data_IF_501499532817
#
_entry.id   IF_501499532817
#
_cell.length_a   1.000
_cell.length_b   1.000
_cell.length_c   1.000
_cell.angle_alpha   90.00
_cell.angle_beta   90.00
_cell.angle_gamma   90.00
#
_symmetry.space_group_name_H-M   'P 1'
#
loop_
_entity.id
_entity.type
_entity.pdbx_description
1 polymer ?
#
# COMPACT_ATOMS: atom_id res chain seq x y z
N UNK A 1 30.22 -13.78 17.15
CA UNK A 1 29.78 -13.19 16.15
C UNK A 1 30.04 -13.61 14.61
N UNK A 2 30.27 -15.06 15.07
CA UNK A 2 30.24 -15.48 13.15
C UNK A 2 28.69 -16.50 12.95
N UNK A 3 28.30 -16.39 14.15
CA UNK A 3 26.52 -17.32 13.47
C UNK A 3 25.45 -16.33 13.29
N UNK A 4 25.18 -14.90 13.09
CA UNK A 4 24.58 -14.08 12.27
C UNK A 4 24.71 -14.08 10.77
N UNK A 5 25.94 -13.95 10.85
CA UNK A 5 26.26 -14.12 8.99
C UNK A 5 25.67 -15.01 7.82
N UNK A 6 26.11 -15.75 8.61
CA UNK A 6 25.41 -17.25 7.84
C UNK A 6 23.91 -17.41 8.02
N UNK A 7 22.87 -16.86 8.54
CA UNK A 7 21.33 -17.04 8.64
C UNK A 7 21.00 -16.60 7.60
N UNK A 8 21.61 -15.26 6.73
CA UNK A 8 20.38 -14.69 5.50
C UNK A 8 20.93 -15.51 4.30
N UNK A 9 22.13 -16.10 3.92
CA UNK A 9 22.39 -17.11 3.02
C UNK A 9 21.91 -18.15 2.83
N UNK A 10 20.86 -18.67 3.61
CA UNK A 10 19.58 -19.44 3.20
C UNK A 10 18.15 -19.22 3.34
N UNK A 11 17.89 -18.52 2.65
CA UNK A 11 16.61 -18.25 2.15
C UNK A 11 16.69 -18.98 1.18
N UNK A 12 16.11 -20.54 0.98
CA UNK A 12 15.58 -21.31 0.40
C UNK A 12 14.55 -21.18 -0.10
N UNK A 13 14.15 -20.86 -1.13
CA UNK A 13 12.50 -21.39 -2.03
C UNK A 13 12.66 -22.35 -1.83
N UNK A 14 11.31 -23.26 -0.68
CA UNK A 14 11.07 -24.45 -0.75
C UNK A 14 10.84 -24.40 -2.41
N UNK A 15 10.98 -25.64 -2.91
CA UNK A 15 10.66 -26.19 -4.38
C UNK A 15 9.82 -26.68 -4.25
N UNK A 16 8.46 -25.90 -4.34
CA UNK A 16 7.09 -26.44 -4.51
C UNK A 16 6.81 -26.09 -5.79
N UNK A 17 6.85 -27.33 -6.63
CA UNK A 17 6.27 -27.23 -7.88
C UNK A 17 5.09 -26.09 -7.78
N UNK A 18 4.78 -24.79 -7.97
CA UNK A 18 3.68 -24.26 -8.41
C UNK A 18 2.78 -25.12 -9.14
N UNK A 19 1.26 -25.61 -8.29
CA UNK A 19 0.55 -25.94 -9.10
C UNK A 19 -0.26 -25.13 -10.09
N UNK A 20 0.62 -25.08 -11.17
CA UNK A 20 0.11 -24.18 -12.57
C UNK A 20 -1.30 -24.44 -12.88
N UNK A 21 -1.96 -23.08 -12.87
CA UNK A 21 -3.25 -23.04 -13.95
C UNK A 21 -2.51 -22.09 -14.78
N UNK A 22 -2.23 -22.63 -16.03
CA UNK A 22 -1.35 -22.11 -17.21
C UNK A 22 -1.61 -21.95 -18.79
N UNK A 23 -1.75 -20.78 -18.90
CA UNK A 23 -2.45 -20.80 -20.25
C UNK A 23 -0.83 -21.03 -20.45
N UNK A 24 -0.66 -21.05 -21.65
CA UNK A 24 0.91 -21.63 -21.89
C UNK A 24 1.44 -19.96 -22.44
N UNK A 25 2.37 -19.92 -21.78
CA UNK A 25 2.64 -18.78 -21.15
C UNK A 25 4.17 -18.88 -22.84
N UNK A 26 3.73 -17.16 -22.96
CA UNK A 26 4.75 -16.43 -24.48
C UNK A 26 6.17 -16.75 -24.26
N UNK A 27 6.91 -17.21 -25.42
CA UNK A 27 8.32 -17.55 -24.91
C UNK A 27 9.01 -16.53 -24.61
N UNK A 28 8.70 -14.99 -24.93
CA UNK A 28 9.12 -14.28 -25.31
C UNK A 28 8.68 -13.35 -23.49
N UNK A 29 9.95 -12.77 -23.21
CA UNK A 29 9.64 -12.15 -21.59
C UNK A 29 9.05 -11.16 -21.98
N UNK A 30 9.79 -10.68 -23.37
CA UNK A 30 8.74 -8.43 -23.79
C UNK A 30 7.36 -8.96 -23.54
N UNK A 31 6.77 -9.58 -23.68
CA UNK A 31 5.53 -9.52 -23.72
C UNK A 31 4.40 -9.95 -22.71
N UNK A 32 5.52 -10.09 -21.36
CA UNK A 32 4.91 -11.19 -19.98
C UNK A 32 5.00 -9.52 -18.88
N UNK A 33 4.33 -9.24 -18.73
CA UNK A 33 3.74 -7.74 -17.55
C UNK A 33 3.44 -8.83 -16.13
N UNK A 34 4.77 -8.71 -15.42
CA UNK A 34 4.82 -9.46 -13.85
C UNK A 34 4.22 -8.40 -13.13
N UNK A 35 3.32 -8.87 -12.93
CA UNK A 35 2.67 -8.04 -11.51
C UNK A 35 2.49 -8.73 -10.04
N UNK A 36 3.52 -7.81 -8.79
CA UNK A 36 3.57 -8.62 -7.63
C UNK A 36 2.18 -7.93 -6.71
N UNK A 37 2.12 -8.88 -6.20
CA UNK A 37 0.93 -8.31 -4.66
C UNK A 37 0.96 -9.04 -3.56
N UNK A 38 0.96 -8.58 -2.12
CA UNK A 38 1.13 -9.74 -1.44
C UNK A 38 -0.29 -9.11 -0.89
N UNK A 39 -0.57 -10.33 -0.12
CA UNK A 39 -2.14 -10.83 0.60
C UNK A 39 -2.02 -11.71 1.85
N UNK A 40 -2.78 -11.73 2.65
CA UNK A 40 -2.90 -12.42 3.65
C UNK A 40 -4.90 -13.38 3.19
N UNK A 41 -5.20 -14.26 4.33
CA UNK A 41 -6.41 -14.84 3.73
C UNK A 41 -7.73 -13.65 4.38
N UNK A 42 -7.39 -12.56 5.31
CA UNK A 42 -8.51 -11.83 5.12
C UNK A 42 -8.33 -10.64 4.62
N UNK A 43 -7.60 -10.55 2.94
CA UNK A 43 -7.75 -10.05 2.32
C UNK A 43 -8.00 -10.12 1.12
N UNK A 44 -8.40 -11.71 0.60
CA UNK A 44 -8.59 -12.13 -0.10
C UNK A 44 -9.92 -11.70 -0.84
N UNK A 45 -10.76 -11.15 -0.53
CA UNK A 45 -12.02 -10.25 -1.40
C UNK A 45 -11.43 -9.20 -1.82
N UNK A 46 -10.68 -8.14 -0.97
CA UNK A 46 -9.96 -6.91 -1.77
C UNK A 46 -8.77 -7.44 -2.82
N UNK A 47 -7.76 -8.21 -2.32
CA UNK A 47 -7.44 -9.09 -3.88
C UNK A 47 -8.39 -9.23 -4.40
N UNK A 48 -9.35 -10.01 -4.53
CA UNK A 48 -9.97 -10.77 -5.50
C UNK A 48 -10.57 -9.22 -6.35
N UNK A 49 -11.03 -7.90 -5.68
CA UNK A 49 -11.87 -6.84 -6.25
C UNK A 49 -10.65 -6.24 -7.10
N UNK A 50 -9.60 -6.13 -7.04
CA UNK A 50 -8.06 -5.78 -7.67
C UNK A 50 -7.62 -6.96 -8.78
N UNK A 51 -7.57 -7.98 -8.64
CA UNK A 51 -7.36 -8.81 -9.65
C UNK A 51 -8.47 -8.42 -10.81
N UNK A 52 -9.59 -8.53 -10.27
CA UNK A 52 -10.69 -8.78 -11.32
C UNK A 52 -10.39 -7.30 -11.96
N UNK A 53 -10.45 -5.96 -11.29
CA UNK A 53 -9.68 -5.15 -11.90
C UNK A 53 -8.87 -4.80 -13.01
N UNK A 54 -7.76 -5.52 -12.73
CA UNK A 54 -6.47 -5.53 -13.58
C UNK A 54 -6.76 -6.07 -14.92
N UNK A 55 -8.00 -7.55 -14.70
CA UNK A 55 -7.94 -8.23 -15.82
C UNK A 55 -9.46 -7.66 -16.69
N UNK A 56 -10.04 -7.11 -16.59
CA UNK A 56 -10.69 -5.74 -16.66
C UNK A 56 -10.16 -4.98 -17.99
N UNK A 57 -9.45 -4.51 -17.54
CA UNK A 57 -8.16 -3.14 -17.90
C UNK A 57 -7.13 -3.85 -19.06
N UNK A 58 -6.92 -5.17 -18.64
CA UNK A 58 -5.58 -5.33 -19.43
C UNK A 58 -5.84 -5.75 -20.26
N UNK A 59 -4.87 -5.13 -20.99
CA UNK A 59 -4.31 -5.51 -22.72
C UNK A 59 -4.42 -6.94 -22.92
N UNK A 60 -5.01 -7.20 -24.42
CA UNK A 60 -5.31 -8.60 -24.73
C UNK A 60 -4.39 -9.11 -25.72
N UNK A 61 -3.38 -8.00 -25.59
CA UNK A 61 -2.02 -8.23 -26.41
C UNK A 61 -0.91 -8.71 -25.67
N UNK A 62 -0.97 -8.85 -24.36
CA UNK A 62 0.15 -8.77 -23.50
C UNK A 62 -0.45 -9.82 -23.01
N UNK A 63 0.66 -10.53 -22.33
CA UNK A 63 0.36 -11.66 -21.35
C UNK A 63 0.52 -11.17 -19.53
N UNK A 64 -0.35 -11.46 -18.72
CA UNK A 64 -0.26 -11.26 -17.33
C UNK A 64 -0.09 -12.03 -16.36
N UNK A 65 0.97 -11.65 -16.23
CA UNK A 65 1.29 -12.93 -14.67
C UNK A 65 1.51 -12.40 -13.68
N UNK A 66 0.51 -13.09 -12.91
CA UNK A 66 0.24 -12.30 -11.37
C UNK A 66 0.78 -13.68 -10.33
N UNK A 67 1.63 -12.57 -9.55
CA UNK A 67 2.28 -13.20 -8.49
C UNK A 67 1.94 -12.83 -7.13
N UNK A 68 1.55 -13.67 -6.43
CA UNK A 68 0.82 -13.72 -5.37
C UNK A 68 1.45 -13.86 -3.93
N UNK A 69 2.21 -12.79 -3.07
CA UNK A 69 2.93 -13.10 -2.02
C UNK A 69 2.20 -13.41 -1.11
N UNK A 70 2.03 -14.64 -0.63
CA UNK A 70 0.95 -15.85 0.35
C UNK A 70 1.42 -15.65 1.62
N UNK A 71 0.74 -14.91 2.16
CA UNK A 71 0.70 -14.59 3.76
C UNK A 71 -0.28 -15.42 4.56
N UNK A 72 -0.75 -16.24 3.84
CA UNK A 72 -1.34 -17.44 4.53
C UNK A 72 -3.28 -17.73 4.23
N UNK A 73 -2.87 -17.31 2.69
CA UNK A 73 -4.42 -17.66 2.07
C UNK A 73 -4.84 -19.35 1.87
N UNK A 74 -6.09 -19.25 2.29
CA UNK A 74 -6.74 -20.68 2.21
C UNK A 74 -6.90 -21.23 0.43
N UNK A 75 -6.35 -22.40 0.65
CA UNK A 75 -6.79 -23.16 -0.86
C UNK A 75 -8.08 -23.02 -1.57
N UNK A 76 -8.70 -23.17 -1.07
CA UNK A 76 -10.21 -22.81 -1.56
C UNK A 76 -10.49 -21.41 -1.34
N UNK A 77 -9.52 -19.92 -1.01
CA UNK A 77 -9.13 -19.17 -2.06
C UNK A 77 -8.58 -18.40 -3.14
N UNK A 78 -7.34 -19.66 -2.73
CA UNK A 78 -6.41 -19.73 -3.93
C UNK A 78 -7.37 -20.08 -4.94
N UNK A 79 -7.89 -21.20 -5.22
CA UNK A 79 -9.00 -21.83 -6.29
C UNK A 79 -10.09 -20.95 -6.73
N UNK A 80 -10.88 -20.08 -6.04
CA UNK A 80 -11.45 -18.59 -6.55
C UNK A 80 -11.12 -17.61 -7.00
N UNK A 81 -9.91 -17.11 -6.71
CA UNK A 81 -8.73 -16.14 -7.37
C UNK A 81 -8.62 -17.16 -8.50
N UNK A 82 -8.14 -18.13 -8.87
CA UNK A 82 -7.71 -19.02 -10.32
C UNK A 82 -8.85 -18.79 -11.22
N UNK A 83 -9.87 -18.40 -11.02
CA UNK A 83 -11.29 -18.73 -11.41
C UNK A 83 -11.41 -17.61 -12.12
N UNK A 84 -11.16 -16.49 -11.62
CA UNK A 84 -10.93 -14.96 -12.12
C UNK A 84 -9.51 -14.77 -13.49
N UNK A 85 -8.95 -16.00 -13.40
CA UNK A 85 -7.95 -15.82 -14.66
C UNK A 85 -8.91 -15.92 -16.05
N UNK A 86 -8.46 -14.87 -16.76
CA UNK A 86 -8.50 -14.58 -18.33
C UNK A 86 -7.15 -15.84 -19.03
N UNK A 87 -7.62 -15.74 -20.34
CA UNK A 87 -7.05 -16.94 -21.45
C UNK A 87 -5.47 -15.82 -21.32
N UNK A 88 -5.47 -14.88 -21.31
CA UNK A 88 -3.56 -14.14 -21.41
C UNK A 88 -3.35 -13.94 -19.97
N UNK A 89 -3.71 -14.42 -19.36
CA UNK A 89 -3.07 -14.53 -17.55
C UNK A 89 -2.82 -15.97 -16.84
N UNK A 90 -1.96 -15.70 -15.98
CA UNK A 90 -1.46 -16.77 -15.20
C UNK A 90 -1.63 -16.13 -13.55
N UNK A 91 -1.74 -17.00 -12.67
CA UNK A 91 -1.44 -16.78 -11.06
C UNK A 91 -0.58 -17.87 -10.60
N UNK A 92 0.06 -17.42 -10.00
CA UNK A 92 1.09 -17.84 -8.92
C UNK A 92 1.38 -17.95 -7.28
N UNK A 93 1.21 -18.40 -6.56
CA UNK A 93 1.49 -17.85 -5.08
C UNK A 93 2.62 -18.79 -4.76
N UNK A 94 3.42 -17.37 -4.10
CA UNK A 94 4.74 -17.51 -3.64
C UNK A 94 4.94 -17.53 -1.97
N UNK A 95 4.80 -18.64 -1.61
CA UNK A 95 4.70 -18.31 0.32
C UNK A 95 6.35 -18.39 0.74
N UNK A 96 6.35 -17.45 1.87
CA UNK A 96 7.87 -17.62 2.25
C UNK A 96 8.15 -18.67 3.17
N UNK A 97 9.06 -19.14 3.38
CA UNK A 97 9.46 -20.79 4.46
C UNK A 97 9.22 -19.87 5.97
N UNK A 98 8.74 -20.77 6.75
CA UNK A 98 8.51 -20.82 8.03
C UNK A 98 9.48 -20.13 8.54
N UNK A 99 10.70 -20.24 8.56
CA UNK A 99 11.96 -18.99 9.17
C UNK A 99 11.66 -17.48 9.34
N UNK A 100 11.14 -17.24 7.88
CA UNK A 100 10.76 -15.58 8.06
C UNK A 100 9.85 -15.52 8.52
N UNK A 101 8.18 -16.30 8.51
CA UNK A 101 7.36 -16.48 9.38
C UNK A 101 6.86 -16.21 11.09
N UNK A 102 8.15 -17.03 11.29
CA UNK A 102 8.17 -16.93 13.04
C UNK A 102 9.09 -15.57 13.53
N UNK A 103 10.19 -14.79 13.40
CA UNK A 103 10.10 -13.49 12.55
C UNK A 103 9.73 -12.53 12.97
N UNK A 104 8.36 -12.55 11.93
CA UNK A 104 7.10 -11.33 12.03
C UNK A 104 6.26 -11.11 12.97
N UNK A 105 6.06 -12.52 13.89
CA UNK A 105 5.34 -12.83 14.63
C UNK A 105 5.26 -11.93 16.38
N UNK A 106 6.95 -11.78 15.79
CA UNK A 106 7.68 -11.21 17.38
C UNK A 106 7.21 -9.27 17.42
N UNK A 107 7.20 -9.31 16.40
CA UNK A 107 7.05 -7.49 16.13
C UNK A 107 6.00 -7.10 15.79
N UNK A 108 4.38 -7.30 15.55
CA UNK A 108 3.51 -6.91 15.05
C UNK A 108 3.25 -6.61 13.54
N UNK A 109 4.23 -7.09 12.58
CA UNK A 109 4.26 -6.56 11.04
C UNK A 109 3.62 -7.65 10.45
N UNK A 110 2.82 -6.83 9.87
CA UNK A 110 2.32 -8.06 8.35
C UNK A 110 3.48 -8.55 7.38
N UNK A 111 3.42 -9.72 6.94
CA UNK A 111 4.16 -10.48 6.06
C UNK A 111 4.76 -9.94 4.93
N UNK A 112 3.58 -9.07 4.65
CA UNK A 112 3.11 -7.99 3.23
C UNK A 112 4.33 -6.94 3.43
N UNK A 113 4.94 -6.83 4.42
CA UNK A 113 5.74 -5.65 4.97
C UNK A 113 7.25 -6.11 4.60
N UNK A 114 7.27 -7.27 4.68
CA UNK A 114 8.51 -8.10 4.87
C UNK A 114 9.02 -8.37 3.34
N UNK A 115 8.12 -8.88 2.67
CA UNK A 115 7.67 -9.45 1.16
C UNK A 115 8.87 -8.46 0.01
N UNK A 116 7.97 -7.06 0.46
CA UNK A 116 8.42 -5.87 -0.98
C UNK A 116 9.89 -5.58 -0.55
N UNK A 117 10.92 -5.63 0.27
CA UNK A 117 12.35 -5.41 0.68
C UNK A 117 12.76 -6.36 0.20
N UNK A 118 12.33 -7.67 -0.19
CA UNK A 118 13.30 -8.80 -0.87
C UNK A 118 13.00 -9.07 -2.28
N UNK A 119 12.81 -8.45 -2.73
CA UNK A 119 11.72 -9.20 -4.01
C UNK A 119 12.59 -9.83 -5.19
N UNK A 120 13.53 -9.16 -5.54
CA UNK A 120 14.74 -9.76 -5.87
C UNK A 120 15.37 -11.00 -5.09
N UNK A 121 14.98 -11.16 -4.53
CA UNK A 121 15.72 -12.67 -3.57
C UNK A 121 14.71 -13.55 -4.13
N UNK A 122 13.35 -13.37 -4.06
CA UNK A 122 12.15 -13.79 -3.87
C UNK A 122 11.49 -14.30 -5.43
N UNK A 123 11.94 -13.08 -6.77
CA UNK A 123 11.58 -13.24 -8.05
C UNK A 123 12.70 -13.39 -9.09
N UNK A 124 14.11 -14.34 -9.00
CA UNK A 124 15.29 -14.13 -9.56
C UNK A 124 15.18 -14.23 -11.27
N UNK A 125 13.70 -14.85 -11.96
CA UNK A 125 13.70 -15.22 -13.29
C UNK A 125 12.60 -13.80 -13.70
N UNK A 126 12.54 -12.68 -13.34
CA UNK A 126 12.24 -11.52 -13.90
C UNK A 126 13.14 -10.48 -13.80
N UNK A 127 13.43 -9.35 -14.87
CA UNK A 127 14.39 -8.51 -14.62
C UNK A 127 13.51 -7.14 -14.12
N UNK A 128 12.33 -6.92 -14.22
CA UNK A 128 11.25 -6.08 -13.84
C UNK A 128 9.72 -6.62 -13.51
N UNK A 129 9.34 -6.05 -12.09
CA UNK A 129 8.03 -6.24 -12.18
C UNK A 129 6.85 -5.23 -10.90
N UNK A 130 5.78 -5.00 -11.72
CA UNK A 130 5.14 -3.94 -11.10
C UNK A 130 4.89 -4.63 -9.38
N UNK A 131 4.72 -3.67 -8.56
CA UNK A 131 4.43 -3.79 -6.96
C UNK A 131 3.20 -3.27 -7.02
N UNK A 132 1.59 -3.82 -6.61
CA UNK A 132 0.63 -3.32 -6.65
C UNK A 132 0.29 -3.65 -4.94
N UNK A 133 -0.04 -3.01 -3.95
CA UNK A 133 -0.95 -3.04 -2.77
C UNK A 133 -2.45 -3.90 -3.22
N UNK A 134 -2.25 -4.44 -2.36
CA UNK A 134 -3.79 -5.46 -2.49
C UNK A 134 -5.04 -4.66 -1.73
N UNK A 135 -4.74 -3.10 -1.93
CA UNK A 135 -6.20 -2.60 -1.27
C UNK A 135 -6.23 -1.29 -2.13
N UNK A 136 -6.29 -1.57 -3.71
CA UNK A 136 -6.48 -0.49 -4.78
C UNK A 136 -6.94 -1.23 -5.88
N UNK A 137 -7.72 -0.20 -6.39
CA UNK A 137 -8.61 -0.66 -7.81
C UNK A 137 -7.65 -0.36 -9.04
N UNK A 138 -7.44 -1.25 -10.50
CA UNK A 138 -6.70 -0.49 -11.53
C UNK A 138 -8.16 -0.36 -12.10
N UNK A 139 -7.59 0.92 -12.53
CA UNK A 139 -8.97 1.83 -13.82
C UNK A 139 -8.01 1.72 -15.46
N UNK A 140 -7.06 1.50 -15.61
CA UNK A 140 -6.28 1.72 -17.27
C UNK A 140 -5.38 0.73 -17.36
N UNK A 141 -4.57 0.27 -18.13
CA UNK A 141 -3.95 -1.13 -18.66
C UNK A 141 -2.68 -0.43 -18.33
N UNK A 142 -2.57 -1.47 -16.93
CA UNK A 142 -1.15 -1.57 -16.62
C UNK A 142 0.22 -2.03 -17.09
N UNK A 143 -0.17 -2.33 -18.19
CA UNK A 143 0.86 -2.18 -18.94
C UNK A 143 1.47 -1.14 -19.45
N UNK A 144 0.98 -0.31 -19.70
CA UNK A 144 1.40 1.32 -19.58
C UNK A 144 2.08 1.90 -18.84
N UNK A 145 1.75 1.22 -17.35
CA UNK A 145 2.83 1.83 -16.16
C UNK A 145 4.14 1.13 -15.95
N UNK A 146 3.80 -0.36 -16.48
CA UNK A 146 5.01 -1.31 -16.74
C UNK A 146 6.30 -1.59 -17.83
N UNK A 147 5.46 -0.77 -18.61
CA UNK A 147 6.62 -0.13 -19.94
C UNK A 147 6.93 1.03 -19.52
N UNK A 148 6.99 1.62 -18.61
CA UNK A 148 7.68 3.01 -18.20
C UNK A 148 9.24 3.17 -18.04
N UNK A 149 9.98 3.65 -19.01
CA UNK A 149 11.47 3.53 -18.75
C UNK A 149 11.94 4.25 -17.42
N UNK A 150 12.70 3.37 -16.80
CA UNK A 150 13.42 3.80 -15.72
C UNK A 150 14.54 4.09 -15.37
N UNK A 151 14.97 4.35 -17.11
CA UNK A 151 16.69 5.01 -16.55
C UNK A 151 17.49 4.50 -16.23
N UNK A 152 18.29 5.00 -15.40
CA UNK A 152 18.65 4.72 -14.50
C UNK A 152 18.57 4.54 -12.96
N UNK A 153 17.12 4.77 -13.09
CA UNK A 153 16.57 4.98 -11.96
C UNK A 153 16.22 3.00 -11.17
N UNK A 154 16.32 2.85 -9.98
CA UNK A 154 16.05 0.96 -9.31
C UNK A 154 14.35 0.95 -9.55
N UNK A 155 14.00 2.22 -9.51
CA UNK A 155 12.62 2.04 -9.16
C UNK A 155 11.31 3.06 -9.66
N UNK A 156 10.26 3.02 -10.05
CA UNK A 156 9.21 4.14 -10.53
C UNK A 156 8.41 4.05 -9.22
N UNK A 157 7.75 5.13 -8.49
CA UNK A 157 7.16 5.20 -7.67
C UNK A 157 6.70 6.63 -7.57
N UNK A 158 5.19 6.76 -6.94
CA UNK A 158 4.08 7.79 -7.24
C UNK A 158 4.58 8.73 -5.97
N UNK A 159 4.96 10.14 -6.32
CA UNK A 159 4.91 10.96 -4.76
C UNK A 159 4.52 10.91 -3.86
N UNK A 160 4.89 11.00 -2.43
CA UNK A 160 3.44 10.53 -1.44
C UNK A 160 3.25 12.21 -0.82
N UNK A 161 2.12 12.76 -1.59
CA UNK A 161 1.54 13.85 -1.25
C UNK A 161 1.34 14.25 -0.02
N UNK A 162 0.68 12.76 0.53
CA UNK A 162 0.01 12.96 2.59
C UNK A 162 1.17 13.40 3.17
N UNK A 163 2.46 12.46 3.23
CA UNK A 163 3.29 12.89 4.17
C UNK A 163 4.33 14.27 3.69
N UNK A 164 4.19 14.33 2.27
CA UNK A 164 4.15 16.33 2.47
C UNK A 164 3.61 16.71 3.07
N UNK A 165 2.05 16.50 2.99
CA UNK A 165 1.14 17.61 3.65
C UNK A 165 1.47 17.76 5.48
N UNK A 166 1.97 15.93 5.91
CA UNK A 166 1.91 15.81 6.81
C UNK A 166 3.46 16.83 7.30
N UNK A 167 4.40 16.73 6.50
CA UNK A 167 5.47 17.78 7.00
C UNK A 167 5.21 19.17 7.39
N UNK A 168 4.64 19.28 6.05
CA UNK A 168 4.54 20.75 5.65
C UNK A 168 3.35 21.52 7.21
N UNK A 169 2.40 20.37 7.32
CA UNK A 169 1.21 20.55 8.58
C UNK A 169 1.89 20.67 10.02
N UNK A 170 2.96 20.29 10.36
CA UNK A 170 3.67 19.89 11.28
C UNK A 170 2.92 18.58 12.24
N UNK A 171 2.19 17.44 11.48
CA UNK A 171 1.54 16.66 12.06
C UNK A 171 2.70 15.94 13.46
N UNK A 172 2.50 15.08 13.78
CA UNK A 172 3.39 14.59 14.43
C UNK A 172 3.62 12.74 14.43
N UNK A 173 4.80 12.14 14.39
CA UNK A 173 4.81 10.69 14.35
C UNK A 173 4.41 10.44 15.17
N UNK A 174 3.92 8.86 15.39
CA UNK A 174 3.40 8.30 16.52
C UNK A 174 4.00 8.13 17.80
N UNK A 175 3.91 7.42 19.07
CA UNK A 175 4.56 7.83 20.61
C UNK A 175 5.94 7.03 20.09
N UNK A 176 5.86 6.05 19.78
CA UNK A 176 6.83 4.76 19.57
C UNK A 176 8.25 5.29 18.65
N UNK A 177 8.39 6.83 18.21
CA UNK A 177 8.53 6.88 17.01
C UNK A 177 9.07 8.43 17.63
N UNK A 178 8.77 8.92 19.26
CA UNK A 178 9.23 10.05 20.03
C UNK A 178 8.38 11.30 19.73
N UNK A 179 7.30 11.06 19.02
CA UNK A 179 6.37 11.94 19.00
C UNK A 179 6.13 13.22 17.84
N UNK A 180 7.74 12.99 17.31
CA UNK A 180 8.39 14.08 16.26
C UNK A 180 7.35 14.82 15.26
N UNK A 181 7.54 15.56 14.76
CA UNK A 181 7.45 16.34 14.17
C UNK A 181 7.79 15.77 12.52
N UNK A 182 6.36 15.49 11.36
CA UNK A 182 6.89 14.59 9.99
C UNK A 182 8.70 14.48 9.77
N UNK A 183 8.36 16.09 9.26
CA UNK A 183 9.83 16.77 8.95
C UNK A 183 11.06 15.97 9.63
N UNK A 184 10.76 16.40 11.49
CA UNK A 184 12.41 16.27 11.95
C UNK A 184 12.00 14.42 12.42
N UNK A 185 10.95 13.82 11.63
CA UNK A 185 10.90 12.30 11.89
C UNK A 185 11.68 11.69 10.57
N UNK A 186 11.80 12.39 9.43
CA UNK A 186 11.84 11.46 8.45
C UNK A 186 13.56 12.74 8.04
N UNK A 187 13.56 13.38 8.89
CA UNK A 187 15.37 13.90 8.62
C UNK A 187 16.34 13.08 9.72
N UNK A 188 15.86 13.24 10.74
CA UNK A 188 16.74 12.81 12.19
C UNK A 188 15.80 11.09 12.60
N UNK A 189 15.26 10.87 12.74
CA UNK A 189 14.81 9.60 12.72
C UNK A 189 15.22 8.69 11.51
N UNK A 190 14.56 8.40 10.71
CA UNK A 190 14.64 7.87 9.05
C UNK A 190 16.11 7.92 8.42
N UNK A 191 16.56 9.16 8.51
CA UNK A 191 17.70 10.03 8.26
C UNK A 191 18.21 9.87 6.51
N UNK A 192 16.48 10.68 5.99
CA UNK A 192 16.01 11.28 4.47
C UNK A 192 16.77 12.75 4.33
N UNK A 193 17.58 12.81 4.04
CA UNK A 193 18.06 14.35 3.81
C UNK A 193 17.10 15.13 2.97
N UNK A 194 16.45 14.76 1.46
CA UNK A 194 15.65 15.18 0.69
C UNK A 194 14.07 14.52 0.91
N UNK A 195 13.67 14.94 2.30
CA UNK A 195 12.57 14.50 2.48
C UNK A 195 11.36 14.68 1.64
N UNK A 196 11.44 15.62 1.04
CA UNK A 196 10.50 16.62 0.23
C UNK A 196 10.03 15.99 -1.08
N UNK A 197 11.24 14.83 -1.38
CA UNK A 197 11.11 13.97 -2.13
C UNK A 197 10.65 12.74 -1.95
N UNK A 198 10.02 12.17 -0.63
CA UNK A 198 9.45 11.33 -0.35
C UNK A 198 8.22 10.31 -0.94
N UNK A 199 8.54 9.35 -1.46
CA UNK A 199 7.44 8.31 -2.24
C UNK A 199 6.44 7.22 -1.70
N UNK A 200 5.47 6.88 -2.32
CA UNK A 200 4.36 6.37 -1.55
C UNK A 200 5.05 4.98 -2.12
N UNK A 201 4.70 4.10 -1.56
CA UNK A 201 5.00 2.18 -1.79
C UNK A 201 3.85 1.71 -2.01
N UNK A 202 3.01 1.90 -2.25
CA UNK A 202 1.70 0.80 -2.70
C UNK A 202 2.04 0.68 -4.01
N UNK A 203 2.44 1.30 -4.65
CA UNK A 203 2.45 1.21 -6.17
C UNK A 203 3.88 1.80 -6.98
N UNK A 204 4.72 0.26 -6.86
CA UNK A 204 6.27 0.73 -7.39
C UNK A 204 6.54 -0.64 -8.62
N UNK A 205 6.91 0.14 -9.33
CA UNK A 205 7.85 -0.25 -10.82
C UNK A 205 8.98 -0.72 -10.42
N UNK A 206 9.67 -1.85 -9.80
CA UNK A 206 10.78 -2.79 -9.59
C UNK A 206 12.08 -2.88 -10.78
N UNK A 207 13.28 -2.17 -11.58
CA UNK A 207 14.15 -2.95 -11.67
C UNK A 207 14.61 -4.16 -10.72
N UNK A 208 14.36 -5.47 -10.78
CA UNK A 208 15.15 -6.40 -9.98
C UNK A 208 16.59 -6.61 -10.15
N UNK A 209 17.07 -5.86 -11.27
CA UNK A 209 18.11 -6.51 -11.79
C UNK A 209 19.35 -5.71 -11.26
N UNK A 210 18.47 -4.03 -11.59
CA UNK A 210 19.39 -2.77 -10.68
C UNK A 210 19.34 -3.44 -9.20
N UNK A 211 18.32 -3.79 -8.91
CA UNK A 211 18.09 -3.94 -6.79
C UNK A 211 19.19 -5.61 -6.69
N UNK A 212 18.97 -6.49 -7.25
CA UNK A 212 20.08 -7.59 -7.02
C UNK A 212 21.33 -6.57 -7.33
N UNK A 213 21.98 -6.14 -7.99
CA UNK A 213 23.24 -5.44 -8.09
C UNK A 213 23.52 -4.86 -7.40
N UNK A 214 22.37 -3.44 -6.41
CA UNK A 214 22.47 -2.89 -5.00
C UNK A 214 22.92 -4.19 -4.05
N UNK A 215 22.64 -5.36 -4.18
CA UNK A 215 22.36 -6.15 -2.88
C UNK A 215 22.02 -5.93 -1.19
N UNK A 216 21.38 -4.92 -1.63
CA UNK A 216 20.30 -4.09 -0.35
C UNK A 216 19.59 -4.57 0.39
N UNK A 217 18.83 -6.15 0.07
CA UNK A 217 17.64 -6.70 0.77
C UNK A 217 18.40 -6.97 2.16
N UNK A 218 19.19 -7.47 2.47
CA UNK A 218 19.32 -7.69 4.18
C UNK A 218 19.74 -6.47 5.06
N UNK A 219 20.21 -5.85 4.14
CA UNK A 219 20.56 -4.48 5.16
C UNK A 219 18.76 -3.82 5.04
N UNK A 220 17.92 -3.55 4.58
CA UNK A 220 16.77 -3.27 4.75
C UNK A 220 15.92 -3.95 5.90
N UNK A 221 16.11 -5.07 5.57
CA UNK A 221 15.57 -6.17 6.45
C UNK A 221 15.89 -6.19 7.93
N UNK A 222 17.34 -5.92 8.01
CA UNK A 222 17.78 -5.45 8.94
C UNK A 222 17.71 -4.12 9.82
N UNK A 223 17.83 -3.04 9.13
CA UNK A 223 16.90 -1.91 9.41
C UNK A 223 15.75 -2.09 9.95
N UNK A 224 14.68 -2.94 9.00
CA UNK A 224 13.34 -2.70 9.86
C UNK A 224 13.24 -3.42 10.94
N UNK A 225 14.42 -4.27 11.69
CA UNK A 225 14.36 -4.96 12.68
C UNK A 225 14.62 -4.42 13.78
N UNK A 226 15.68 -3.49 13.45
CA UNK A 226 16.75 -2.40 14.82
C UNK A 226 15.51 -1.37 15.19
N UNK A 227 14.93 -0.96 14.40
CA UNK A 227 13.98 -0.07 15.43
C UNK A 227 12.29 0.13 14.74
N UNK A 228 12.01 0.88 14.87
CA UNK A 228 10.46 0.78 14.74
C UNK A 228 10.00 2.22 13.85
N UNK A 229 9.33 2.09 12.59
CA UNK A 229 9.64 2.92 11.77
C UNK A 229 7.01 3.29 11.38
N UNK A 230 7.26 4.79 11.30
CA UNK A 230 5.59 4.90 11.36
C UNK A 230 5.14 4.59 10.33
N UNK A 231 5.88 4.22 8.95
CA UNK A 231 5.23 4.00 7.91
C UNK A 231 6.14 2.69 7.43
N UNK A 232 6.73 1.79 8.64
CA UNK A 232 7.40 0.43 8.05
C UNK A 232 8.45 0.14 7.61
N UNK A 233 7.83 -0.49 6.15
CA UNK A 233 9.16 -0.42 4.83
C UNK A 233 8.99 0.23 3.94
N UNK A 234 8.18 1.34 3.79
CA UNK A 234 7.88 2.67 3.04
C UNK A 234 9.02 3.99 3.75
N UNK A 235 9.18 3.54 5.13
CA UNK A 235 9.88 4.40 4.75
C UNK A 235 11.45 3.78 5.15
N UNK A 236 11.87 2.25 4.81
CA UNK A 236 12.72 1.89 4.69
C UNK A 236 13.42 2.04 3.20
N UNK A 237 12.10 1.76 2.15
CA UNK A 237 12.51 2.14 0.85
C UNK A 237 12.44 3.13 0.63
N UNK A 238 12.31 4.21 1.21
CA UNK A 238 12.36 5.74 0.87
C UNK A 238 14.33 5.83 1.44
N UNK A 239 14.41 5.39 2.62
CA UNK A 239 15.71 5.20 3.02
C UNK A 239 16.95 5.04 2.04
N UNK A 240 16.35 3.95 1.35
CA UNK A 240 17.97 2.94 0.62
C UNK A 240 17.95 3.68 -0.75
N UNK A 241 16.23 3.64 -1.41
CA UNK A 241 15.82 4.05 -3.06
C UNK A 241 15.73 5.44 -3.09
N UNK A 242 15.55 6.69 -2.23
CA UNK A 242 15.95 7.69 -2.23
C UNK A 242 17.16 8.52 -3.05
N UNK A 243 16.67 9.42 -4.24
CA UNK A 243 17.83 9.44 -5.15
C UNK A 243 17.50 8.65 -6.40
N UNK A 244 17.22 7.58 -6.43
CA UNK A 244 17.50 6.13 -7.42
C UNK A 244 15.80 6.26 -8.22
N UNK A 245 14.91 6.93 -7.92
CA UNK A 245 13.42 6.89 -8.36
C UNK A 245 13.32 7.71 -9.70
N UNK A 246 12.65 7.35 -10.52
CA UNK A 246 11.81 7.61 -11.63
C UNK A 246 10.21 8.12 -10.90
N UNK A 247 9.72 9.34 -10.66
CA UNK A 247 8.42 9.65 -10.28
C UNK A 247 7.49 9.38 -11.85
N UNK A 248 6.50 8.52 -10.95
CA UNK A 248 5.36 8.08 -12.20
C UNK A 248 4.19 9.05 -12.22
N UNK A 249 3.15 9.11 -13.27
CA UNK A 249 2.13 9.76 -12.77
C UNK A 249 1.43 9.75 -11.65
N UNK A 250 1.11 11.13 -10.90
CA UNK A 250 0.19 10.82 -9.95
C UNK A 250 -1.12 10.21 -9.96
N UNK A 251 -1.96 10.11 -11.07
CA UNK A 251 -2.98 8.96 -11.47
C UNK A 251 -2.57 7.49 -11.24
N UNK A 252 -1.69 7.06 -11.50
CA UNK A 252 -1.07 5.22 -10.99
C UNK A 252 -1.12 5.59 -8.85
N UNK A 253 -1.41 6.16 -8.55
CA UNK A 253 -1.70 6.12 -7.18
C UNK A 253 -2.24 6.94 -6.23
N UNK A 254 -3.75 7.03 -6.86
CA UNK A 254 -5.07 7.77 -6.50
C UNK A 254 -5.22 7.08 -5.12
N UNK A 255 -4.61 8.19 -3.77
CA UNK A 255 -5.07 7.67 -2.74
C UNK A 255 -6.30 8.68 -2.16
N UNK A 256 -7.32 8.08 -2.08
CA UNK A 256 -8.61 8.43 -1.55
C UNK A 256 -8.74 9.11 -0.05
N UNK A 257 -8.25 9.82 0.14
CA UNK A 257 -7.78 10.86 1.24
C UNK A 257 -8.85 12.02 0.92
N UNK A 258 -9.14 13.24 2.13
CA UNK A 258 -10.19 14.00 1.86
C UNK A 258 -9.43 15.16 1.57
N UNK A 259 -10.02 16.65 1.44
CA UNK A 259 -9.76 17.98 1.15
C UNK A 259 -8.61 18.07 1.42
N UNK A 260 -8.45 18.12 3.18
CA UNK A 260 -7.41 18.99 4.00
C UNK A 260 -6.08 18.50 3.22
N UNK A 261 -6.02 17.32 2.44
CA UNK A 261 -5.21 17.29 2.29
C UNK A 261 -3.96 17.88 1.52
N UNK A 262 -4.85 18.73 0.53
CA UNK A 262 -4.43 20.14 -0.16
C UNK A 262 -3.32 21.17 0.50
N UNK A 263 -3.94 21.45 2.24
CA UNK A 263 -3.41 22.51 2.70
C UNK A 263 -2.03 21.89 3.05
N UNK A 264 -1.37 23.26 2.52
CA UNK A 264 0.43 22.77 2.97
C UNK A 264 1.08 22.40 1.85
N UNK A 265 0.22 21.98 0.36
CA UNK A 265 0.89 21.59 -0.79
C UNK A 265 0.95 23.05 -1.29
N UNK A 266 1.81 22.93 -2.50
CA UNK A 266 2.08 24.11 -3.26
C UNK A 266 1.06 24.08 -4.37
N UNK A 267 0.42 25.34 -5.33
CA UNK A 267 -0.63 25.31 -6.16
C UNK A 267 -0.43 24.39 -7.68
N UNK A 268 1.20 24.02 -8.06
CA UNK A 268 1.59 22.51 -8.72
C UNK A 268 0.63 21.40 -8.52
N UNK A 269 1.62 21.38 -7.07
CA UNK A 269 0.98 19.83 -6.58
C UNK A 269 -0.32 19.50 -6.19
N UNK A 270 -0.91 20.75 -6.26
CA UNK A 270 -2.68 20.95 -5.41
C UNK A 270 -3.18 20.55 -7.24
N UNK A 271 -2.50 21.31 -8.39
CA UNK A 271 -3.54 20.88 -9.87
C UNK A 271 -3.44 19.43 -10.33
N UNK A 272 -1.72 18.95 -10.40
CA UNK A 272 -1.57 17.64 -10.09
C UNK A 272 -2.23 17.01 -9.97
N UNK A 273 -2.65 16.59 -8.41
CA UNK A 273 -3.52 15.89 -7.51
C UNK A 273 -4.63 15.82 -7.70
N UNK A 274 -5.81 17.11 -8.25
CA UNK A 274 -6.64 17.39 -8.62
C UNK A 274 -7.14 16.81 -10.19
N UNK A 275 -5.79 16.75 -10.81
CA UNK A 275 -6.30 16.01 -11.98
C UNK A 275 -6.05 14.91 -12.11
N UNK A 276 -5.21 13.78 -11.51
CA UNK A 276 -4.53 12.78 -11.16
C UNK A 276 -6.11 11.92 -10.71
N UNK A 277 -7.09 12.89 -9.69
CA UNK A 277 -8.42 12.62 -9.25
C UNK A 277 -9.44 12.36 -10.15
N UNK A 278 -9.24 13.20 -10.69
CA UNK A 278 -10.30 13.67 -12.02
C UNK A 278 -10.35 12.27 -12.88
N UNK A 279 -9.04 11.40 -13.37
CA UNK A 279 -8.48 10.80 -14.35
C UNK A 279 -7.92 9.59 -13.34
N UNK A 280 -8.54 9.12 -12.38
CA UNK A 280 -7.50 8.28 -11.41
C UNK A 280 -7.53 7.03 -12.61
N UNK A 281 -6.07 6.24 -13.14
CA UNK A 281 -5.79 4.80 -13.56
C UNK A 281 -5.45 4.10 -12.10
N UNK A 282 -5.07 4.18 -11.22
CA UNK A 282 -5.49 3.60 -10.37
C UNK A 282 -5.58 4.09 -8.75
N UNK A 283 -6.95 3.85 -7.90
CA UNK A 283 -7.14 3.98 -7.32
C UNK A 283 -6.51 3.43 -5.59
N UNK A 284 -6.25 3.82 -4.63
CA UNK A 284 -5.48 3.13 -3.82
C UNK A 284 -6.39 3.96 -2.25
N UNK A 285 -6.60 3.00 -1.63
CA UNK A 285 -8.00 3.01 -0.12
C UNK A 285 -6.71 2.68 0.93
N UNK A 286 -5.75 3.40 1.25
CA UNK A 286 -4.60 3.36 1.92
C UNK A 286 -4.91 3.37 3.50
N UNK A 287 -5.86 4.23 3.79
CA UNK A 287 -6.02 4.34 5.29
C UNK A 287 -7.60 3.66 6.01
N UNK A 288 -7.33 3.27 7.46
CA UNK A 288 -8.27 2.88 7.60
C UNK A 288 -9.92 2.94 7.20
N UNK A 289 -10.36 4.13 8.01
CA UNK A 289 -11.36 4.66 7.01
C UNK A 289 -11.85 5.50 6.02
N UNK A 290 -10.75 5.19 4.80
CA UNK A 290 -10.88 5.33 3.69
C UNK A 290 -11.45 3.98 2.87
N UNK A 291 -11.08 2.67 3.41
CA UNK A 291 -11.73 1.73 2.85
C UNK A 291 -13.01 1.47 2.63
N UNK A 292 -13.66 1.13 1.79
CA UNK A 292 -14.73 1.11 1.33
C UNK A 292 -15.19 -0.38 1.66
N UNK A 293 -14.94 -1.06 2.51
CA UNK A 293 -15.34 -2.26 2.94
C UNK A 293 -15.51 -2.09 4.68
N UNK A 294 -14.79 -0.34 5.23
CA UNK A 294 -15.05 -0.27 6.42
C UNK A 294 -15.92 0.99 6.33
N UNK A 295 -15.98 1.70 5.41
CA UNK A 295 -17.03 3.10 5.15
C UNK A 295 -18.07 3.34 3.54
N UNK A 296 -18.89 2.58 3.95
CA UNK A 296 -19.68 2.58 2.37
C UNK A 296 -19.53 4.02 1.48
N UNK A 297 -19.39 5.24 1.87
CA UNK A 297 -19.34 6.37 1.45
C UNK A 297 -17.78 7.08 1.50
N UNK A 298 -17.05 6.00 1.53
CA UNK A 298 -15.32 6.23 1.07
C UNK A 298 -15.34 6.75 -0.03
N UNK A 299 -14.84 8.05 -0.19
CA UNK A 299 -14.10 8.66 -2.06
C UNK A 299 -13.98 7.26 -2.82
N UNK A 300 -14.47 6.91 -3.70
CA UNK A 300 -14.12 6.20 -5.51
C UNK A 300 -14.97 4.99 -4.57
N UNK A 301 -15.45 4.62 -3.00
CA UNK A 301 -16.08 3.37 -3.13
C UNK A 301 -17.10 2.49 -4.39
N UNK A 302 -17.51 3.31 -5.11
CA UNK A 302 -18.64 2.90 -5.94
C UNK A 302 -17.46 1.99 -7.19
N UNK A 303 -16.35 2.18 -7.29
CA UNK A 303 -15.38 1.42 -7.89
C UNK A 303 -14.73 0.11 -7.03
N UNK A 304 -14.34 0.30 -6.38
CA UNK A 304 -14.38 -1.11 -5.14
C UNK A 304 -15.24 -1.71 -5.63
N UNK A 305 -16.61 -1.46 -5.74
CA UNK A 305 -18.19 -2.55 -5.37
C UNK A 305 -18.13 -2.79 -6.53
N UNK A 306 -18.22 -1.96 -7.62
CA UNK A 306 -18.23 -2.40 -9.15
C UNK A 306 -17.40 -3.96 -9.53
N UNK A 307 -16.04 -3.46 -8.60
CA UNK A 307 -15.13 -5.14 -9.14
C UNK A 307 -15.21 -5.79 -8.14
N UNK A 308 -15.81 -5.89 -6.73
CA UNK A 308 -16.00 -6.78 -5.86
C UNK A 308 -17.36 -7.57 -6.70
N UNK A 309 -18.22 -7.31 -7.19
CA UNK A 309 -18.92 -7.76 -7.91
C UNK A 309 -18.70 -8.84 -8.71
N UNK A 310 -18.04 -8.51 -9.65
CA UNK A 310 -17.22 -9.47 -10.14
C UNK A 310 -16.46 -10.66 -9.90
N UNK A 311 -16.75 -10.76 -8.18
CA UNK A 311 -15.90 -12.09 -7.81
C UNK A 311 -16.76 -12.66 -6.97
N UNK A 312 -16.11 -14.00 -6.02
CA UNK A 312 -17.44 -15.01 -5.66
C UNK A 312 -17.13 -14.34 -3.94
N UNK A 313 -16.96 -13.03 -3.73
CA UNK A 313 -17.18 -12.56 -2.33
C UNK A 313 -17.75 -11.20 -1.76
N UNK A 314 -18.20 -11.10 -2.97
CA UNK A 314 -19.32 -10.10 -2.82
C UNK A 314 -20.36 -9.83 -1.85
N UNK A 315 -21.06 -11.26 -1.74
CA UNK A 315 -22.47 -11.58 -0.76
C UNK A 315 -21.58 -11.37 0.52
N UNK A 316 -20.67 -11.84 1.08
CA UNK A 316 -19.78 -12.12 2.21
C UNK A 316 -19.59 -10.75 2.51
N UNK A 317 -18.67 -9.56 2.00
CA UNK A 317 -18.62 -8.27 2.09
C UNK A 317 -19.50 -7.50 2.53
N UNK A 318 -20.80 -7.52 1.34
CA UNK A 318 -22.35 -6.88 1.67
C UNK A 318 -22.41 -7.49 3.27
N UNK A 319 -22.96 -8.71 3.26
CA UNK A 319 -23.31 -9.44 5.00
C UNK A 319 -22.78 -8.73 5.80
N UNK A 320 -21.53 -8.49 5.65
CA UNK A 320 -20.62 -7.97 6.91
C UNK A 320 -20.93 -6.72 7.44
N UNK A 321 -21.81 -5.71 6.26
CA UNK A 321 -22.02 -4.39 6.88
C UNK A 321 -23.33 -4.76 7.36
N UNK A 322 -24.27 -5.65 7.29
CA UNK A 322 -25.48 -5.87 7.53
C UNK A 322 -25.01 -5.80 9.50
N UNK A 323 -24.43 -7.05 9.57
CA UNK A 323 -24.25 -7.35 11.12
C UNK A 323 -23.58 -6.11 11.64
N UNK A 324 -22.67 -5.06 11.46
CA UNK A 324 -22.46 -4.12 12.18
C UNK A 324 -22.94 -2.65 12.38
N UNK A 325 -24.55 -2.80 11.64
CA UNK A 325 -25.18 -2.08 11.20
C UNK A 325 -26.17 -2.03 12.81
N UNK A 326 -26.12 -3.26 13.21
CA UNK A 326 -27.06 -3.66 14.71
C UNK A 326 -26.38 -3.13 15.47
N UNK A 327 -24.96 -2.84 15.70
CA UNK A 327 -24.37 -2.62 16.32
C UNK A 327 -23.92 -0.64 16.55
N UNK A 328 -24.05 -0.06 15.56
CA UNK A 328 -24.00 1.13 15.54
C UNK A 328 -25.21 1.88 15.61
N UNK A 329 -25.09 2.73 16.85
CA UNK A 329 -26.45 4.18 16.95
C UNK A 329 -26.03 4.28 15.57
N UNK A 330 -27.53 4.63 15.03
CA UNK A 330 -27.65 5.74 13.66
C UNK A 330 -26.53 6.63 13.68
N UNK A 331 -25.88 6.78 12.39
CA UNK A 331 -24.74 7.91 12.85
C UNK A 331 -26.06 8.77 11.94
N UNK A 332 -26.38 10.18 12.56
CA UNK A 332 -26.61 11.39 12.36
C UNK A 332 -25.75 11.87 11.55
N UNK A 333 -26.20 12.02 10.39
CA UNK A 333 -25.50 12.52 9.36
C UNK A 333 -25.45 14.05 9.99
N UNK A 334 -24.82 14.99 10.24
CA UNK A 334 -24.46 16.03 10.36
C UNK A 334 -23.45 16.30 9.14
N UNK A 335 -24.09 16.49 8.45
CA UNK A 335 -23.65 17.46 7.36
C UNK A 335 -22.85 18.74 7.84
N UNK A 336 -21.71 18.75 7.75
CA UNK A 336 -20.48 19.67 8.39
C UNK A 336 -21.21 21.43 7.47
N UNK A 337 -22.03 22.12 8.09
CA UNK A 337 -21.93 23.19 7.60
C UNK A 337 -21.23 23.61 7.95
N UNK A 338 -20.70 24.83 6.56
CA UNK A 338 -19.53 25.47 6.48
C UNK A 338 -19.02 25.99 7.83
N UNK A 339 -18.48 25.12 8.52
CA UNK A 339 -17.24 25.50 9.46
C UNK A 339 -16.84 26.70 9.49
N UNK A 340 -17.07 28.15 10.17
CA UNK A 340 -16.84 29.16 9.94
C UNK A 340 -15.42 29.72 10.17
N UNK A 341 -14.47 30.39 10.29
CA UNK A 341 -13.25 31.13 10.85
C UNK A 341 -12.85 30.40 12.15
N UNK A 342 -13.62 30.54 12.87
CA UNK A 342 -13.27 30.48 14.44
C UNK A 342 -13.24 28.69 14.45
N UNK A 343 -13.75 28.08 13.70
CA UNK A 343 -13.47 26.38 13.53
C UNK A 343 -12.21 25.87 13.33
N UNK A 344 -11.42 26.87 12.35
CA UNK A 344 -10.42 26.83 11.91
C UNK A 344 -9.32 27.01 12.45
N UNK A 345 -9.44 28.36 13.10
CA UNK A 345 -8.40 28.75 14.04
C UNK A 345 -8.64 27.50 15.59
N UNK A 346 -9.57 27.01 15.92
CA UNK A 346 -9.68 26.58 16.94
C UNK A 346 -9.13 25.20 16.49
N UNK A 347 -9.27 24.65 15.57
CA UNK A 347 -8.49 23.35 14.82
C UNK A 347 -6.71 23.65 14.76
N UNK A 348 -6.27 24.57 14.47
CA UNK A 348 -5.28 25.38 14.39
C UNK A 348 -4.51 25.08 15.55
N UNK A 349 -5.10 25.76 16.42
CA UNK A 349 -5.48 25.67 18.37
C UNK A 349 -4.90 24.19 18.83
N UNK A 350 -5.95 23.37 18.40
CA UNK A 350 -5.89 21.89 18.49
C UNK A 350 -4.98 21.02 18.00
N UNK A 351 -4.17 21.35 16.69
CA UNK A 351 -3.43 20.53 16.49
C UNK A 351 -2.10 20.90 16.85
N UNK A 352 -1.96 22.25 17.81
CA UNK A 352 -0.74 22.61 18.49
C UNK A 352 -0.85 22.33 19.63
N UNK A 353 -1.41 21.52 20.39
CA UNK A 353 -1.56 21.44 21.65
C UNK A 353 -0.72 19.87 22.00
N UNK A 354 0.30 19.62 23.23
CA UNK A 354 0.83 18.59 23.27
C UNK A 354 -0.03 17.63 23.41
N UNK A 355 0.33 15.76 22.77
CA UNK A 355 -0.40 15.42 23.11
C UNK A 355 -1.19 14.73 24.81
N UNK A 356 -0.51 15.07 25.99
CA UNK A 356 -0.98 15.03 26.96
C UNK A 356 -1.83 16.14 26.89
N UNK A 357 -2.15 16.86 26.95
CA UNK A 357 -3.37 18.38 26.85
C UNK A 357 -4.48 17.63 26.15
N UNK A 358 -4.12 16.91 25.01
CA UNK A 358 -5.32 16.37 23.78
C UNK A 358 -6.13 15.68 24.35
N UNK A 359 -4.98 14.61 25.55
CA UNK A 359 -5.85 13.09 26.12
C UNK A 359 -6.70 13.93 27.16
N UNK A 360 -6.00 15.12 28.30
CA UNK A 360 -7.18 15.36 29.48
C UNK A 360 -8.22 16.21 28.51
N UNK A 361 -8.30 16.91 27.40
CA UNK A 361 -9.71 17.39 27.00
C UNK A 361 -10.62 16.37 26.30
N UNK A 362 -10.16 15.76 25.64
CA UNK A 362 -10.83 14.43 25.51
C UNK A 362 -11.72 13.66 26.75
N UNK A 363 -10.77 13.41 27.33
CA UNK A 363 -11.36 12.86 28.81
C UNK A 363 -12.09 13.99 29.19
N UNK A 364 -12.07 15.11 29.44
CA UNK A 364 -13.07 16.14 29.67
C UNK A 364 -14.15 16.19 28.86
N UNK A 365 -14.48 16.27 27.92
CA UNK A 365 -15.17 16.23 26.71
C UNK A 365 -16.19 15.04 26.96
N UNK A 366 -16.25 13.85 27.25
CA UNK A 366 -16.52 12.35 27.72
C UNK A 366 -17.15 12.50 28.93
N UNK A 367 -16.45 12.92 29.85
CA UNK A 367 -17.00 13.39 31.03
C UNK A 367 -18.22 14.56 30.76
N UNK A 368 -17.82 15.57 30.30
CA UNK A 368 -19.03 16.35 29.98
C UNK A 368 -20.48 16.04 28.99
N UNK A 369 -20.03 14.80 28.04
CA UNK A 369 -20.83 14.40 27.57
C UNK A 369 -22.03 13.26 28.68
N UNK A 370 -20.95 12.47 29.65
CA UNK A 370 -21.82 11.65 30.49
C UNK A 370 -22.38 12.62 31.72
N UNK A 371 -22.71 13.99 31.67
CA UNK A 371 -23.54 14.60 32.80
C UNK A 371 -24.62 15.66 31.93
N UNK A 372 -24.37 15.75 30.76
CA UNK A 372 -26.00 15.89 29.82
C UNK A 372 -26.79 15.01 29.55
#
# INVERSE_FOLDING_TARGET
KGLKVNFLRRVFILDTKPKHWIAEKPETSKDIVSVVIASDNNYVPHLGALIASIIDNFSKERFLDLIILDGGISDSSKDFLRKLMSQNSSIQFLELSSEFSNQSTHMHFSKATFYRLILDKLITDREKVLYIDCDTIVLDDVTKLFDTDLGDSVIGAVFDYIMHHFCQMGIRSIDFTGGLKSKDYLQNYVGLRDWDKYFQAGVILFNLDKMRKMDLSDVMIKALLDKRYWFLDQDILNKYFLGKVTYLDPSWNVVNCGHEIYDGLSQKQIQELQQAEKAPKLIHYAGFETKPWNNRNAKFGEYYFYYLRKTFWYENVMFSFKSNEHNQQPIILNIPERKGLAWRIARKCWLKLPFFMKRRLGKLKEYLKAKL
#
